data_IF_898700941780
#
_entry.id   IF_898700941780
#
_cell.length_a   1.000
_cell.length_b   1.000
_cell.length_c   1.000
_cell.angle_alpha   90.00
_cell.angle_beta   90.00
_cell.angle_gamma   90.00
#
_symmetry.space_group_name_H-M   'P 1'
#
loop_
_entity.id
_entity.type
_entity.pdbx_description
1 polymer ?
#
# COMPACT_ATOMS: atom_id res chain seq x y z
N UNK A 1 4.87 -14.04 11.92
CA UNK A 1 6.02 -13.37 11.35
C UNK A 1 5.87 -11.94 11.26
N UNK A 2 6.85 -11.47 11.38
CA UNK A 2 6.43 -9.53 10.80
C UNK A 2 7.02 -9.46 9.56
N UNK A 3 6.36 -9.01 9.27
CA UNK A 3 6.20 -8.14 7.90
C UNK A 3 6.09 -6.74 7.78
N UNK A 4 7.00 -5.85 7.19
CA UNK A 4 6.49 -4.66 6.88
C UNK A 4 5.50 -4.02 5.77
N UNK A 5 4.39 -3.48 6.04
CA UNK A 5 3.23 -3.11 4.66
C UNK A 5 3.88 -2.56 3.66
N UNK A 6 3.65 -2.67 2.92
CA UNK A 6 3.91 -2.54 1.36
C UNK A 6 5.04 -3.08 0.61
N UNK A 7 5.31 -4.05 1.48
CA UNK A 7 6.93 -4.88 0.88
C UNK A 7 6.33 -6.25 0.72
N UNK A 8 7.03 -6.52 -0.63
CA UNK A 8 6.84 -8.61 -0.41
C UNK A 8 7.70 -8.75 0.42
N UNK A 9 7.59 -9.79 1.13
CA UNK A 9 8.03 -10.16 2.33
C UNK A 9 8.07 -12.43 1.81
N UNK A 10 9.03 -12.95 2.28
CA UNK A 10 9.08 -14.18 1.84
C UNK A 10 8.81 -14.58 3.09
N UNK A 11 7.77 -16.02 2.86
CA UNK A 11 7.49 -17.00 3.81
C UNK A 11 8.06 -18.46 3.94
N UNK A 12 8.95 -17.95 4.85
CA UNK A 12 10.38 -19.39 4.95
C UNK A 12 9.01 -20.92 5.82
N UNK A 13 9.54 -22.47 5.72
CA UNK A 13 9.62 -23.08 6.65
C UNK A 13 8.12 -23.86 6.49
N UNK A 14 7.54 -23.42 4.70
CA UNK A 14 6.06 -23.96 4.80
C UNK A 14 7.06 -25.61 4.12
N UNK A 15 6.15 -26.42 4.94
CA UNK A 15 6.18 -28.24 4.27
C UNK A 15 5.12 -28.88 4.54
N UNK A 16 4.84 -29.74 3.66
CA UNK A 16 4.25 -30.86 3.70
C UNK A 16 4.59 -31.91 4.17
N UNK A 17 3.94 -32.99 4.29
CA UNK A 17 4.29 -34.23 4.75
C UNK A 17 2.68 -35.21 4.63
N UNK A 18 3.27 -36.72 4.44
CA UNK A 18 1.82 -37.72 3.68
C UNK A 18 2.93 -38.93 4.24
N UNK A 19 2.65 -39.77 5.37
CA UNK A 19 3.15 -40.83 5.50
C UNK A 19 3.06 -41.62 4.89
N UNK A 20 2.28 -41.63 4.06
CA UNK A 20 1.97 -43.19 3.24
C UNK A 20 2.50 -43.13 1.64
N UNK A 21 2.62 -41.64 1.87
CA UNK A 21 3.62 -41.41 0.30
C UNK A 21 5.39 -42.09 1.11
N UNK A 22 5.78 -43.30 0.36
CA UNK A 22 7.20 -43.35 0.57
C UNK A 22 7.48 -43.74 -0.63
N UNK A 23 8.83 -43.21 -1.18
CA UNK A 23 10.12 -43.09 -1.94
C UNK A 23 9.52 -44.19 -3.57
N UNK A 24 8.74 -43.97 -3.47
CA UNK A 24 8.63 -44.91 -5.29
C UNK A 24 7.54 -45.30 -5.91
N UNK A 25 6.52 -44.62 -5.04
CA UNK A 25 4.58 -44.12 -5.75
C UNK A 25 5.32 -42.77 -6.02
N UNK A 26 5.15 -42.19 -7.50
CA UNK A 26 5.61 -40.76 -7.37
C UNK A 26 4.18 -40.46 -7.22
N UNK A 27 2.97 -40.82 -7.00
CA UNK A 27 1.43 -39.97 -6.42
C UNK A 27 1.16 -39.31 -7.61
N UNK A 28 -0.33 -39.41 -8.05
CA UNK A 28 -0.70 -38.36 -8.18
C UNK A 28 -0.80 -37.47 -7.95
N UNK A 29 -0.80 -35.84 -8.71
CA UNK A 29 -0.91 -34.55 -8.16
C UNK A 29 -1.38 -34.71 -6.53
N UNK A 30 -1.06 -34.17 -5.99
CA UNK A 30 -2.26 -33.13 -4.38
C UNK A 30 -2.31 -31.82 -4.84
N UNK A 31 -3.04 -31.13 -4.12
CA UNK A 31 -2.74 -30.14 -4.28
C UNK A 31 -2.90 -29.04 -2.79
N UNK A 32 -2.32 -27.98 -2.56
CA UNK A 32 -1.82 -26.93 -1.51
C UNK A 32 -2.16 -25.54 -2.21
N UNK A 33 -3.40 -25.55 -0.75
CA UNK A 33 -4.37 -23.71 -1.24
C UNK A 33 -3.21 -23.45 0.11
N UNK A 34 -2.83 -21.90 -0.72
CA UNK A 34 -2.08 -20.92 0.47
C UNK A 34 -2.93 -19.76 0.26
N UNK A 35 -3.91 -19.49 1.82
CA UNK A 35 -4.36 -18.27 1.05
C UNK A 35 -4.18 -17.34 2.73
N UNK A 36 -4.71 -15.89 2.29
CA UNK A 36 -4.61 -14.78 3.12
C UNK A 36 -5.51 -13.97 3.01
N UNK A 37 -6.38 -13.15 3.61
CA UNK A 37 -7.20 -12.11 3.85
C UNK A 37 -6.67 -10.57 3.68
N UNK A 38 -5.91 -10.39 3.86
CA UNK A 38 -5.18 -8.82 3.31
C UNK A 38 -3.99 -8.85 2.68
N UNK A 39 -3.58 -9.54 1.51
CA UNK A 39 -2.88 -9.31 0.81
C UNK A 39 -2.92 -10.20 -0.47
N UNK A 40 -2.20 -10.73 -1.39
CA UNK A 40 -1.38 -11.30 -2.23
C UNK A 40 -0.52 -12.05 -1.82
N UNK A 41 -0.54 -13.42 -2.41
CA UNK A 41 0.54 -14.39 -2.26
C UNK A 41 0.94 -14.63 -3.84
N UNK A 42 2.69 -14.49 -3.83
CA UNK A 42 3.13 -14.64 -5.52
C UNK A 42 3.90 -15.85 -4.90
N UNK A 43 3.56 -16.81 -6.02
CA UNK A 43 4.50 -18.02 -5.68
C UNK A 43 5.52 -18.19 -6.71
N UNK A 44 7.00 -18.52 -7.03
CA UNK A 44 7.88 -19.03 -7.69
C UNK A 44 7.25 -19.58 -8.96
N UNK A 45 8.17 -20.30 -10.15
CA UNK A 45 7.30 -20.76 -10.62
C UNK A 45 8.44 -22.57 -10.31
N UNK A 46 7.77 -23.10 -10.43
CA UNK A 46 8.91 -24.74 -10.00
C UNK A 46 8.68 -25.58 -10.93
N UNK A 47 9.37 -26.46 -11.11
CA UNK A 47 9.25 -27.72 -11.71
C UNK A 47 8.75 -28.98 -11.11
N UNK A 48 7.48 -29.07 -12.06
CA UNK A 48 6.87 -30.16 -11.54
C UNK A 48 5.68 -29.68 -10.89
N UNK A 49 5.36 -28.54 -10.50
CA UNK A 49 3.99 -27.77 -9.99
C UNK A 49 3.48 -26.96 -10.82
N UNK A 50 2.03 -26.83 -11.31
CA UNK A 50 1.02 -26.11 -11.22
C UNK A 50 0.61 -25.34 -10.73
N UNK A 51 1.10 -23.70 -10.77
CA UNK A 51 0.28 -22.80 -9.90
C UNK A 51 -1.43 -22.24 -10.78
N UNK A 52 -2.37 -22.51 -9.76
CA UNK A 52 -4.09 -21.43 -10.38
C UNK A 52 -3.53 -20.38 -9.15
N UNK A 53 -4.39 -19.27 -10.14
CA UNK A 53 -4.42 -17.90 -9.03
C UNK A 53 -3.31 -17.15 -8.67
N UNK A 54 -2.44 -17.59 -9.16
CA UNK A 54 -1.11 -16.54 -8.80
C UNK A 54 -0.60 -15.65 -8.57
N UNK A 55 -0.72 -14.74 -7.55
CA UNK A 55 -0.07 -13.46 -7.58
C UNK A 55 -1.77 -12.42 -6.94
N UNK A 56 -2.83 -13.70 -6.47
CA UNK A 56 -3.96 -13.31 -5.29
C UNK A 56 -3.93 -13.73 -4.20
N UNK A 57 -4.85 -13.26 -3.54
CA UNK A 57 -5.21 -13.89 -2.08
C UNK A 57 -5.33 -15.02 -1.87
N UNK A 58 -5.39 -16.51 -2.92
CA UNK A 58 -5.29 -17.21 -2.53
C UNK A 58 -4.73 -18.10 -4.09
N UNK A 59 -3.79 -18.85 -3.54
CA UNK A 59 -2.90 -19.74 -4.91
C UNK A 59 -3.10 -21.13 -4.39
N UNK A 60 -3.75 -21.66 -5.54
CA UNK A 60 -3.27 -23.39 -5.54
C UNK A 60 -2.28 -23.84 -6.21
N UNK A 61 -1.29 -24.52 -6.09
CA UNK A 61 -0.05 -25.50 -6.02
C UNK A 61 -0.67 -26.92 -6.54
N UNK A 62 -0.26 -27.30 -7.79
CA UNK A 62 -0.63 -28.85 -7.96
C UNK A 62 0.79 -29.35 -8.40
N UNK A 63 0.88 -30.40 -7.51
CA UNK A 63 2.07 -31.52 -8.08
C UNK A 63 2.30 -32.64 -7.06
N UNK A 64 3.34 -33.30 -7.58
CA UNK A 64 3.90 -34.24 -6.50
C UNK A 64 4.16 -33.82 -4.75
N UNK A 65 4.66 -34.23 -3.83
CA UNK A 65 4.56 -34.00 -2.71
C UNK A 65 5.97 -33.49 -2.57
N UNK A 66 7.67 -34.13 -3.33
CA UNK A 66 8.43 -33.94 -3.54
C UNK A 66 8.95 -32.60 -4.10
N UNK A 67 7.81 -32.37 -5.40
CA UNK A 67 8.22 -30.97 -6.30
C UNK A 67 7.48 -29.68 -5.26
N UNK A 68 6.42 -30.33 -4.51
CA UNK A 68 5.89 -29.13 -4.30
C UNK A 68 7.23 -28.53 -2.73
N UNK A 69 7.46 -29.59 -2.00
CA UNK A 69 8.79 -29.28 -1.08
C UNK A 69 9.51 -28.60 -1.63
N UNK A 70 10.21 -28.98 -2.40
CA UNK A 70 10.87 -28.03 -3.67
C UNK A 70 10.66 -27.01 -3.61
N UNK A 71 9.81 -26.39 -4.25
CA UNK A 71 9.07 -24.72 -4.38
C UNK A 71 9.37 -24.53 -3.13
N UNK A 72 8.03 -25.04 -2.18
CA UNK A 72 8.45 -24.02 -0.83
C UNK A 72 8.96 -23.97 0.35
N UNK A 73 10.25 -24.49 -0.28
CA UNK A 73 11.68 -24.46 0.44
C UNK A 73 12.83 -23.54 -0.55
N UNK A 74 11.96 -23.46 -1.74
CA UNK A 74 13.11 -22.04 -2.60
C UNK A 74 12.53 -20.92 -1.77
N UNK A 75 14.35 -20.15 -2.19
CA UNK A 75 14.59 -18.70 -1.17
C UNK A 75 13.33 -17.44 -1.71
N UNK A 76 12.50 -17.46 -2.77
CA UNK A 76 11.15 -17.30 -2.73
C UNK A 76 10.34 -17.82 -3.39
N UNK A 77 10.02 -19.15 -2.75
CA UNK A 77 9.16 -19.88 -3.22
C UNK A 77 7.70 -19.79 -2.81
N UNK A 78 7.32 -18.97 -1.45
CA UNK A 78 6.16 -17.92 -1.30
C UNK A 78 6.08 -16.85 -0.64
N UNK A 79 5.93 -15.72 -1.29
CA UNK A 79 5.64 -14.38 -1.17
C UNK A 79 4.68 -13.79 -0.83
N UNK A 80 4.49 -13.28 0.03
CA UNK A 80 3.27 -12.31 0.75
C UNK A 80 3.60 -11.10 0.46
N UNK A 81 2.54 -10.23 0.26
CA UNK A 81 2.96 -8.71 -0.21
C UNK A 81 1.07 -8.63 0.77
N UNK A 82 1.40 -7.55 1.43
CA UNK A 82 -0.09 -6.88 2.36
C UNK A 82 -0.82 -6.67 0.95
N UNK A 83 -2.00 -5.91 1.39
CA UNK A 83 -2.44 -4.57 0.99
C UNK A 83 -1.80 -3.21 1.13
N UNK A 84 -2.38 -2.76 0.60
CA UNK A 84 -1.32 -1.12 0.41
C UNK A 84 -1.98 -0.28 1.61
N UNK A 85 -0.99 0.22 2.48
CA UNK A 85 -1.28 0.88 3.47
C UNK A 85 -2.03 -0.32 4.38
N UNK A 86 -1.99 -1.47 4.62
CA UNK A 86 -2.53 -2.46 5.31
C UNK A 86 -1.37 -3.00 6.46
N UNK A 87 -2.32 -2.59 7.86
CA UNK A 87 -1.26 -2.56 8.81
C UNK A 87 -2.35 -3.47 9.92
N UNK A 88 -1.77 -4.68 10.33
CA UNK A 88 -2.52 -5.70 11.70
C UNK A 88 -2.58 -7.06 11.27
N UNK A 89 -2.96 -7.70 12.15
CA UNK A 89 -2.83 -9.19 11.85
C UNK A 89 -3.46 -9.91 10.91
N UNK A 90 -2.49 -10.75 9.72
CA UNK A 90 -3.24 -11.29 8.86
C UNK A 90 -2.77 -13.06 8.98
N UNK A 91 -3.34 -14.26 8.59
CA UNK A 91 -2.75 -15.63 8.44
C UNK A 91 -2.78 -16.17 7.45
N UNK A 92 -1.80 -16.19 7.38
CA UNK A 92 -1.78 -17.87 5.79
C UNK A 92 -2.32 -18.89 6.43
N UNK A 93 -3.35 -19.30 5.68
CA UNK A 93 -3.93 -20.50 5.47
C UNK A 93 -3.58 -21.64 4.64
N UNK A 94 -2.88 -22.75 5.42
CA UNK A 94 -1.95 -23.54 3.91
C UNK A 94 -2.87 -25.00 4.26
N UNK A 95 -3.67 -25.42 3.06
CA UNK A 95 -4.69 -26.23 2.71
C UNK A 95 -4.19 -27.46 1.92
N UNK A 96 -4.04 -28.58 2.31
CA UNK A 96 -3.53 -29.54 1.90
C UNK A 96 -4.28 -30.36 1.48
N UNK A 97 -5.16 -31.08 0.01
CA UNK A 97 -5.89 -32.09 -0.23
C UNK A 97 -5.02 -32.88 -0.94
N UNK A 98 -4.85 -34.53 -0.26
CA UNK A 98 -3.98 -35.42 -1.07
C UNK A 98 -4.43 -36.27 -2.10
N UNK A 99 -5.28 -35.87 -2.55
CA UNK A 99 -6.16 -36.38 -3.89
C UNK A 99 -6.33 -37.45 -4.07
N UNK A 100 -6.77 -37.90 -2.43
CA UNK A 100 -6.88 -39.57 -2.38
C UNK A 100 -5.45 -40.46 -2.64
N UNK A 101 -4.08 -39.71 -2.57
CA UNK A 101 -3.02 -40.47 -2.86
C UNK A 101 -2.41 -41.20 -1.57
N UNK A 102 -2.20 -42.80 -2.23
CA UNK A 102 -1.78 -43.88 -1.00
C UNK A 102 -2.64 -43.98 0.14
N UNK A 103 -3.13 -45.04 0.21
CA UNK A 103 -3.66 -46.12 1.17
C UNK A 103 -4.88 -46.34 0.42
N UNK A 104 -5.92 -47.09 1.43
CA UNK A 104 -7.08 -47.62 0.36
C UNK A 104 -8.17 -46.03 1.33
N UNK A 105 -8.71 -45.68 0.56
CA UNK A 105 -9.06 -44.55 0.74
C UNK A 105 -9.94 -43.08 -0.51
N UNK A 106 -10.63 -42.09 0.41
CA UNK A 106 -10.80 -41.02 -0.93
C UNK A 106 -9.92 -40.02 -0.17
N UNK A 107 -9.79 -38.50 -1.01
CA UNK A 107 -8.85 -37.52 -0.73
C UNK A 107 -9.40 -37.24 0.74
N UNK A 108 -8.23 -37.03 1.46
CA UNK A 108 -8.15 -36.26 2.97
C UNK A 108 -7.85 -34.75 2.48
N UNK A 109 -7.95 -33.89 3.61
CA UNK A 109 -7.52 -32.56 3.76
C UNK A 109 -7.01 -31.90 5.15
N UNK A 110 -5.38 -31.35 5.09
CA UNK A 110 -5.20 -30.63 6.47
C UNK A 110 -5.32 -29.35 6.09
N UNK A 111 -4.91 -28.89 7.18
CA UNK A 111 -4.94 -27.37 6.60
C UNK A 111 -4.05 -26.66 8.38
N UNK A 112 -3.28 -25.70 8.18
CA UNK A 112 -2.30 -25.57 8.95
C UNK A 112 -1.93 -23.47 8.89
N UNK A 113 -1.71 -23.23 9.98
CA UNK A 113 -1.77 -21.55 9.67
C UNK A 113 -0.33 -21.16 10.10
N UNK A 114 0.13 -19.92 9.68
CA UNK A 114 1.02 -18.97 9.58
C UNK A 114 0.79 -17.86 10.26
N UNK A 115 0.75 -17.30 11.81
CA UNK A 115 0.04 -15.85 12.06
C UNK A 115 1.10 -14.80 11.54
N UNK A 116 0.72 -13.96 11.06
CA UNK A 116 1.52 -12.58 10.21
C UNK A 116 0.92 -11.34 10.80
N UNK A 117 2.35 -10.47 11.37
CA UNK A 117 1.58 -9.57 11.71
C UNK A 117 2.10 -8.07 10.94
N UNK A 118 1.64 -7.49 10.71
CA UNK A 118 1.76 -6.34 9.18
C UNK A 118 2.14 -5.28 9.96
N UNK A 119 3.48 -4.77 10.11
CA UNK A 119 3.67 -3.56 10.93
C UNK A 119 3.65 -2.03 10.09
N UNK A 120 3.24 -0.81 10.24
CA UNK A 120 3.00 0.08 9.28
C UNK A 120 4.11 1.16 9.12
N UNK A 121 4.51 1.60 8.12
CA UNK A 121 5.68 2.37 7.24
C UNK A 121 5.07 3.61 7.54
N UNK A 122 5.69 4.56 7.33
CA UNK A 122 5.56 6.06 7.25
C UNK A 122 5.95 6.08 5.61
N UNK A 123 4.55 6.57 5.12
CA UNK A 123 4.41 6.75 3.92
C UNK A 123 4.25 8.63 3.92
N UNK A 124 4.72 8.86 2.60
CA UNK A 124 4.86 11.12 2.44
C UNK A 124 3.57 11.46 2.27
N UNK A 125 3.05 12.38 2.64
CA UNK A 125 2.12 13.30 2.43
C UNK A 125 1.72 13.19 1.21
N UNK A 126 0.64 13.47 0.16
CA UNK A 126 0.45 13.84 -1.05
C UNK A 126 -0.36 14.70 -1.27
N UNK A 127 -0.22 15.89 -2.00
CA UNK A 127 -0.46 16.99 -2.12
C UNK A 127 -1.56 17.15 -3.73
N UNK A 128 -2.74 17.73 -3.75
CA UNK A 128 -3.43 17.64 -4.95
C UNK A 128 -3.82 18.86 -5.01
N UNK A 129 -3.38 19.30 -6.31
CA UNK A 129 -3.54 20.70 -6.97
C UNK A 129 -4.63 21.18 -7.58
N UNK A 130 -4.62 21.94 -8.24
CA UNK A 130 -5.79 22.59 -9.29
C UNK A 130 -4.96 22.72 -10.85
N UNK A 131 -5.63 22.15 -11.75
CA UNK A 131 -4.91 23.00 -12.82
C UNK A 131 -4.50 24.08 -13.06
N UNK A 132 -3.64 24.37 -14.23
CA UNK A 132 -2.71 25.57 -14.20
C UNK A 132 -3.81 26.68 -14.05
N UNK A 133 -3.55 27.87 -13.56
CA UNK A 133 -4.54 29.39 -13.33
C UNK A 133 -3.86 29.92 -14.06
N UNK A 134 -4.64 31.32 -14.28
CA UNK A 134 -4.36 32.65 -15.19
C UNK A 134 -4.77 33.80 -14.14
N UNK A 135 -4.07 34.54 -14.65
CA UNK A 135 -5.07 35.81 -13.58
C UNK A 135 -4.10 36.99 -14.52
N UNK A 136 -5.32 38.33 -14.77
CA UNK A 136 -4.17 39.60 -15.02
C UNK A 136 -2.98 39.94 -13.84
N UNK A 137 -2.28 40.51 -14.11
CA UNK A 137 -1.08 41.26 -13.18
C UNK A 137 -2.43 41.87 -12.67
N UNK A 138 -2.36 42.75 -11.43
CA UNK A 138 -2.84 43.32 -10.68
C UNK A 138 -4.04 42.86 -9.85
N UNK A 139 -4.65 41.59 -10.56
CA UNK A 139 -5.35 41.32 -10.52
C UNK A 139 -5.54 39.87 -9.02
N UNK A 140 -5.85 39.98 -8.33
CA UNK A 140 -5.76 38.76 -7.03
C UNK A 140 -6.71 37.75 -7.66
N UNK A 141 -6.09 36.48 -7.35
CA UNK A 141 -7.15 35.36 -7.93
C UNK A 141 -7.03 34.31 -7.00
N UNK A 142 -8.21 34.08 -6.37
CA UNK A 142 -8.84 32.62 -5.14
C UNK A 142 -7.88 31.09 -6.25
N UNK A 143 -7.14 30.91 -5.31
CA UNK A 143 -6.98 29.69 -5.41
C UNK A 143 -7.47 28.37 -5.23
N UNK A 144 -8.18 27.60 -5.41
CA UNK A 144 -9.31 26.29 -5.24
C UNK A 144 -8.91 25.15 -5.66
N UNK A 145 -9.46 24.09 -5.07
CA UNK A 145 -8.96 22.62 -5.27
C UNK A 145 -7.49 22.07 -4.92
N UNK A 146 -7.15 22.80 -4.04
CA UNK A 146 -5.72 22.38 -2.97
C UNK A 146 -6.54 21.26 -1.93
N UNK A 147 -5.69 20.47 -1.78
CA UNK A 147 -6.15 19.21 -1.06
C UNK A 147 -4.42 18.41 -0.49
N UNK A 148 -4.28 17.86 0.65
CA UNK A 148 -3.37 17.37 1.23
C UNK A 148 -3.74 16.14 1.44
N UNK A 149 -3.16 14.85 1.16
CA UNK A 149 -3.90 13.57 2.22
C UNK A 149 -2.28 12.49 2.28
N UNK A 150 -3.05 12.24 3.22
CA UNK A 150 -1.80 11.28 4.22
C UNK A 150 -2.56 10.11 5.09
N UNK A 151 -1.77 9.10 4.72
CA UNK A 151 -2.49 7.80 5.40
C UNK A 151 -2.09 7.32 6.85
N UNK A 152 -0.77 8.02 7.16
CA UNK A 152 -0.38 7.66 8.30
C UNK A 152 -0.18 8.90 9.67
N UNK A 153 -0.99 9.65 8.98
CA UNK A 153 -0.42 11.29 9.95
C UNK A 153 -1.67 11.30 10.74
N UNK A 154 -2.99 10.32 10.88
CA UNK A 154 -4.02 10.54 11.59
C UNK A 154 -4.19 11.37 12.45
N UNK A 155 -4.61 11.76 13.49
CA UNK A 155 -4.75 13.29 14.38
C UNK A 155 -3.15 14.27 14.19
N UNK A 156 -2.09 13.84 14.17
CA UNK A 156 -1.14 14.23 14.08
C UNK A 156 -1.03 15.84 13.36
N UNK A 157 0.05 16.77 13.71
CA UNK A 157 0.14 18.15 13.43
C UNK A 157 0.88 17.65 12.31
N UNK A 158 0.63 18.37 10.81
CA UNK A 158 1.71 18.53 10.09
C UNK A 158 1.78 19.68 9.39
N UNK A 159 2.91 20.24 8.16
CA UNK A 159 2.89 21.17 7.74
C UNK A 159 3.09 21.66 6.06
N UNK A 160 2.77 22.41 5.86
CA UNK A 160 1.99 22.78 4.36
C UNK A 160 2.58 24.23 3.98
N UNK A 161 3.65 24.07 3.11
CA UNK A 161 3.88 25.56 2.72
C UNK A 161 3.53 25.89 1.24
N UNK A 162 2.28 27.11 1.13
CA UNK A 162 2.08 27.83 -0.22
C UNK A 162 3.07 28.72 -0.84
N UNK A 163 3.70 28.48 -1.76
CA UNK A 163 4.84 29.60 -2.25
C UNK A 163 4.52 30.12 -3.48
N UNK A 164 4.98 31.08 -3.57
CA UNK A 164 4.79 31.55 -5.16
C UNK A 164 6.31 32.72 -5.81
N UNK A 165 6.48 32.13 -6.98
CA UNK A 165 7.52 33.22 -7.76
C UNK A 165 8.04 34.38 -7.19
N UNK A 166 6.36 35.19 -7.62
CA UNK A 166 6.24 36.93 -7.94
C UNK A 166 5.23 36.82 -7.18
N UNK A 167 5.18 37.59 -6.50
CA UNK A 167 3.85 38.35 -5.53
C UNK A 167 3.69 37.66 -4.09
N UNK A 168 2.59 37.80 -3.65
CA UNK A 168 2.12 36.79 -2.36
C UNK A 168 0.99 36.06 -2.31
N UNK A 169 0.79 35.38 -1.48
CA UNK A 169 0.00 34.52 -0.89
C UNK A 169 -0.98 35.03 0.37
N UNK A 170 -1.68 35.01 0.43
CA UNK A 170 -2.76 35.38 1.71
C UNK A 170 -3.71 34.01 2.01
N UNK A 171 -3.75 33.30 2.97
CA UNK A 171 -4.93 32.24 3.53
C UNK A 171 -5.60 33.17 4.71
N UNK A 172 -6.21 32.81 4.64
CA UNK A 172 -7.59 33.24 5.15
C UNK A 172 -7.51 32.71 6.66
N UNK A 173 -7.93 32.79 8.15
CA UNK A 173 -7.84 32.47 9.17
C UNK A 173 -8.80 31.03 9.56
N UNK A 174 -8.45 29.88 9.76
CA UNK A 174 -8.83 28.74 10.36
C UNK A 174 -8.89 28.41 11.44
N UNK A 175 -9.98 27.44 11.53
CA UNK A 175 -9.76 26.91 13.10
C UNK A 175 -8.63 25.61 12.84
N UNK A 176 -7.85 25.77 14.50
CA UNK A 176 -6.72 24.68 14.17
C UNK A 176 -5.38 24.71 13.32
N UNK A 177 -5.59 25.64 12.66
CA UNK A 177 -4.32 26.15 11.76
C UNK A 177 -3.75 27.59 12.33
N UNK A 178 -2.44 27.07 12.34
CA UNK A 178 -1.73 28.11 12.42
C UNK A 178 -0.98 28.67 11.73
N UNK A 179 -1.05 30.08 11.26
CA UNK A 179 -0.04 30.34 9.65
C UNK A 179 1.22 31.76 9.88
N UNK A 180 2.07 31.22 9.27
CA UNK A 180 3.80 31.75 9.46
C UNK A 180 3.62 32.37 7.88
N UNK A 181 4.14 33.70 8.21
CA UNK A 181 4.51 34.25 7.00
C UNK A 181 3.09 34.47 6.08
N UNK A 182 2.08 34.80 6.62
CA UNK A 182 0.13 34.67 5.79
C UNK A 182 0.85 36.53 5.13
N UNK A 183 0.38 36.17 3.92
CA UNK A 183 0.55 37.51 2.48
C UNK A 183 1.88 37.67 2.58
N UNK A 184 2.67 36.80 2.88
CA UNK A 184 4.16 36.79 2.15
C UNK A 184 4.30 35.82 0.33
N UNK A 185 5.68 35.84 -0.21
CA UNK A 185 5.53 34.77 -0.97
C UNK A 185 5.65 33.53 -0.68
N UNK A 186 5.71 33.30 0.83
CA UNK A 186 5.53 31.95 1.57
C UNK A 186 4.89 32.10 2.64
N UNK A 187 3.29 31.28 2.53
CA UNK A 187 2.79 31.04 3.88
C UNK A 187 3.06 29.24 3.92
N UNK A 188 3.39 29.41 5.53
CA UNK A 188 3.20 27.94 6.24
C UNK A 188 1.89 27.73 7.28
N UNK A 189 1.55 26.34 6.68
CA UNK A 189 0.31 26.49 7.17
C UNK A 189 0.59 25.47 8.53
N UNK A 190 0.49 25.08 9.88
CA UNK A 190 0.51 23.80 10.80
C UNK A 190 -0.51 23.33 11.25
N UNK A 191 -0.97 22.55 11.62
CA UNK A 191 -2.65 21.93 11.85
C UNK A 191 -2.82 20.55 11.38
N UNK A 192 -3.71 20.03 12.00
CA UNK A 192 -3.35 18.29 11.80
C UNK A 192 -4.24 18.28 10.00
N UNK A 193 -4.06 17.12 9.67
CA UNK A 193 -4.66 17.16 8.10
C UNK A 193 -6.29 17.71 7.91
N UNK A 194 -7.33 16.58 8.73
CA UNK A 194 -8.43 17.69 8.90
C UNK A 194 -8.52 18.81 9.06
N UNK A 195 -7.80 19.65 9.74
CA UNK A 195 -8.11 21.56 9.74
C UNK A 195 -7.11 21.98 8.60
N UNK A 196 -6.38 21.57 8.30
CA UNK A 196 -5.85 22.05 7.06
C UNK A 196 -6.63 22.32 5.76
N UNK A 197 -7.38 20.45 5.62
CA UNK A 197 -8.09 20.72 4.44
C UNK A 197 -9.50 21.49 4.63
N UNK A 198 -10.46 21.18 5.80
CA UNK A 198 -11.36 22.33 5.89
C UNK A 198 -11.16 24.00 5.98
N UNK A 199 -9.84 24.69 6.09
CA UNK A 199 -9.49 25.34 5.86
C UNK A 199 -9.39 25.80 4.28
N UNK A 200 -8.42 25.00 3.51
CA UNK A 200 -8.13 25.13 2.34
C UNK A 200 -9.65 25.12 1.36
N UNK A 201 -10.38 23.75 2.07
CA UNK A 201 -11.67 24.17 1.31
C UNK A 201 -12.51 25.55 1.33
N UNK A 202 -12.29 26.14 2.24
CA UNK A 202 -13.59 27.07 2.40
C UNK A 202 -13.17 28.29 1.28
N UNK A 203 -14.14 28.98 1.29
CA UNK A 203 -14.34 29.81 -0.07
C UNK A 203 -13.20 31.20 0.35
N UNK A 204 -12.73 31.68 -0.89
CA UNK A 204 -11.85 32.58 -1.03
C UNK A 204 -10.83 32.24 0.13
N UNK A 205 -9.98 30.91 0.30
CA UNK A 205 -9.58 30.23 1.30
C UNK A 205 -8.00 31.16 0.98
N UNK A 206 -7.26 30.74 0.22
CA UNK A 206 -6.69 31.24 -0.37
C UNK A 206 -6.17 32.08 -1.63
N UNK A 207 -6.00 33.14 -1.51
CA UNK A 207 -5.62 34.30 -2.58
C UNK A 207 -4.27 34.50 -3.04
N UNK A 208 -3.89 34.49 -3.84
CA UNK A 208 -2.73 35.07 -4.83
C UNK A 208 -2.49 36.23 -5.32
N UNK A 209 -1.98 37.21 -4.93
CA UNK A 209 -1.89 38.70 -5.79
C UNK A 209 -0.30 38.70 -6.45
N UNK A 210 -0.80 38.83 -7.47
CA UNK A 210 0.85 39.15 -8.22
C UNK A 210 1.17 40.21 -7.85
N UNK A 211 2.89 40.28 -8.16
CA UNK A 211 3.87 41.45 -8.08
C UNK A 211 3.03 42.47 -8.64
N UNK A 212 3.16 44.03 -7.94
CA UNK A 212 2.43 44.85 -8.80
C UNK A 212 3.11 45.36 -10.03
N UNK A 213 2.40 45.37 -11.44
CA UNK A 213 3.29 45.74 -12.67
C UNK A 213 4.01 44.56 -13.16
N UNK A 214 3.32 43.83 -12.73
CA UNK A 214 4.92 42.31 -13.27
C UNK A 214 4.78 42.33 -14.74
N UNK A 215 5.08 42.98 -15.51
CA UNK A 215 5.50 42.99 -16.99
C UNK A 215 6.84 43.29 -17.14
N UNK A 216 7.40 42.00 -17.86
CA UNK A 216 8.69 42.19 -17.84
C UNK A 216 8.89 43.68 -18.53
N UNK A 217 9.62 44.59 -18.25
CA UNK A 217 10.26 45.61 -18.94
C UNK A 217 11.36 45.47 -19.77
N UNK A 218 11.07 45.15 -20.49
CA UNK A 218 12.06 45.04 -21.57
C UNK A 218 12.12 46.59 -22.05
N UNK A 219 13.15 47.43 -21.36
CA UNK A 219 13.98 48.57 -22.13
C UNK A 219 15.06 48.06 -22.49
#
# INVERSE_FOLDING_TARGET
QTIAEDTATVIAGLSIADPDITGSNPGTAMTVTLAVAHGTISVAAGTGVTLTTNGTGSVTLSGTLSAINVLLASANGVTYTPAANYNGSDTLTMTTNDGGNTGTGTALTATSTVALTVTAVNDAPTNIVPAAQTTAEDTGKVISGLQIADVDVGTSTMTVTLAVAHGTVSVAAGTGVTLIGNGTASVQLSGTLAAINTLLASANAVTYTPTANYNFFLT
#
